data_IF_525291947150
#
_entry.id   IF_525291947150
#
_cell.length_a   1.000
_cell.length_b   1.000
_cell.length_c   1.000
_cell.angle_alpha   90.00
_cell.angle_beta   90.00
_cell.angle_gamma   90.00
#
_symmetry.space_group_name_H-M   'P 1'
#
loop_
_entity.id
_entity.type
_entity.pdbx_description
1 polymer ?
#
# COMPACT_ATOMS: atom_id res chain seq x y z
N UNK A 1 -36.10 -2.37 -30.39
CA UNK A 1 -34.71 -1.12 -30.08
C UNK A 1 -34.06 -0.81 -29.08
N UNK A 2 -35.56 -0.14 -28.47
CA UNK A 2 -35.17 0.67 -26.93
C UNK A 2 -35.34 -0.49 -26.18
N UNK A 3 -35.64 -1.34 -26.15
CA UNK A 3 -36.06 -2.22 -24.92
C UNK A 3 -34.24 -3.22 -24.94
N UNK A 4 -33.61 -3.09 -25.90
CA UNK A 4 -31.94 -3.58 -25.74
C UNK A 4 -31.69 -2.41 -25.07
N UNK A 5 -31.62 -1.34 -25.20
CA UNK A 5 -31.10 -0.19 -24.79
C UNK A 5 -31.58 -0.41 -23.24
N UNK A 6 -32.90 -0.22 -23.09
CA UNK A 6 -33.26 -0.33 -21.33
C UNK A 6 -32.74 -1.21 -20.60
N UNK A 7 -32.72 -2.60 -21.05
CA UNK A 7 -31.96 -3.98 -20.67
C UNK A 7 -30.20 -4.02 -20.33
N UNK A 8 -29.50 -3.32 -21.29
CA UNK A 8 -28.66 -3.29 -20.81
C UNK A 8 -27.98 -1.38 -20.23
N UNK A 9 -29.28 -0.82 -19.70
CA UNK A 9 -28.78 0.18 -19.23
C UNK A 9 -29.48 -0.52 -17.61
N UNK A 10 -30.20 -1.25 -17.65
CA UNK A 10 -30.42 -2.13 -16.36
C UNK A 10 -29.65 -2.84 -15.69
N UNK A 11 -29.01 -3.29 -17.02
CA UNK A 11 -27.44 -4.12 -16.73
C UNK A 11 -26.18 -3.48 -15.72
N UNK A 12 -25.70 -2.51 -16.81
CA UNK A 12 -25.16 -1.34 -16.18
C UNK A 12 -25.43 -0.64 -14.69
N UNK A 13 -26.85 -0.12 -14.44
CA UNK A 13 -27.21 0.01 -13.31
C UNK A 13 -26.89 -0.78 -12.02
N UNK A 14 -27.66 -2.34 -12.44
CA UNK A 14 -27.11 -3.35 -11.26
C UNK A 14 -24.85 -3.99 -11.50
N UNK A 15 -24.93 -3.17 -12.59
CA UNK A 15 -23.51 -2.95 -12.56
C UNK A 15 -23.05 -1.81 -11.22
N UNK A 16 -23.64 -2.08 -10.26
CA UNK A 16 -23.34 -1.46 -8.94
C UNK A 16 -21.61 -0.79 -9.38
N UNK A 17 -21.25 0.35 -9.34
CA UNK A 17 -19.87 0.74 -9.20
C UNK A 17 -19.42 0.48 -8.07
N UNK A 18 -18.79 -0.63 -7.72
CA UNK A 18 -18.00 -1.25 -6.96
C UNK A 18 -18.30 -0.84 -5.58
N UNK A 19 -19.02 -1.21 -4.50
CA UNK A 19 -19.04 -1.18 -3.15
C UNK A 19 -18.51 -0.43 -2.53
N UNK A 20 -18.26 0.14 -1.16
CA UNK A 20 -17.32 1.32 -0.91
C UNK A 20 -16.31 0.05 -0.31
N UNK A 21 -16.67 -1.10 0.46
CA UNK A 21 -15.87 -2.15 1.09
C UNK A 21 -14.83 -2.49 -0.68
N UNK A 22 -14.94 -2.99 -1.79
CA UNK A 22 -14.71 -3.41 -2.83
C UNK A 22 -13.86 -1.92 -3.03
N UNK A 23 -14.05 -0.90 -3.12
CA UNK A 23 -12.83 -0.09 -3.73
C UNK A 23 -11.94 0.42 -2.66
N UNK A 24 -12.16 -0.35 -1.31
CA UNK A 24 -11.36 -0.23 -0.20
C UNK A 24 -10.33 -1.40 -0.13
N UNK A 25 -10.89 -2.51 -0.76
CA UNK A 25 -10.33 -3.70 -0.80
C UNK A 25 -9.23 -3.40 -1.67
N UNK A 26 -9.55 -2.63 -3.06
CA UNK A 26 -8.65 -2.42 -4.19
C UNK A 26 -8.03 -1.57 -3.88
N UNK A 27 -7.88 -0.60 -3.07
CA UNK A 27 -6.77 0.19 -2.79
C UNK A 27 -6.11 0.02 -1.80
N UNK A 28 -6.32 -0.86 -0.99
CA UNK A 28 -5.73 -1.69 0.15
C UNK A 28 -4.78 -2.60 -0.40
N UNK A 29 -5.22 -3.29 -1.88
CA UNK A 29 -4.30 -4.48 -2.91
C UNK A 29 -3.44 -3.62 -3.46
N UNK A 30 -4.02 -2.63 -4.17
CA UNK A 30 -2.84 -1.40 -5.16
C UNK A 30 -1.64 -1.20 -4.14
N UNK A 31 -2.04 -0.60 -3.05
CA UNK A 31 -1.25 -0.12 -1.94
C UNK A 31 -0.29 -1.11 -1.52
N UNK A 32 -0.32 -1.80 -1.25
CA UNK A 32 0.10 -3.53 -0.51
C UNK A 32 0.70 -3.79 -1.87
N UNK A 33 0.82 -3.87 -3.51
CA UNK A 33 1.34 -4.22 -4.21
C UNK A 33 2.62 -3.44 -4.66
N UNK A 34 1.94 -1.70 -4.45
CA UNK A 34 3.26 -0.44 -4.62
C UNK A 34 3.83 -0.84 -3.24
N UNK A 35 3.46 -0.41 -2.16
CA UNK A 35 4.36 -0.73 -1.13
C UNK A 35 5.56 -2.35 -1.14
N UNK A 36 5.10 -2.92 -1.64
CA UNK A 36 5.87 -4.60 -1.27
C UNK A 36 6.88 -4.32 -2.47
N UNK A 37 6.83 -3.53 -4.04
CA UNK A 37 7.65 -3.01 -4.72
C UNK A 37 8.67 -2.65 -4.03
N UNK A 38 8.77 -0.91 -3.18
CA UNK A 38 9.57 -0.08 -2.65
C UNK A 38 10.47 -0.74 -1.70
N UNK A 39 9.62 -1.82 -0.82
CA UNK A 39 10.50 -2.64 0.33
C UNK A 39 11.33 -3.43 -0.51
N UNK A 40 11.05 -3.93 -1.39
CA UNK A 40 11.98 -4.84 -2.25
C UNK A 40 13.24 -4.07 -2.87
N UNK A 41 12.94 -2.99 -3.64
CA UNK A 41 14.32 -1.80 -4.36
C UNK A 41 14.61 -1.44 -2.56
N UNK A 42 14.19 -0.84 -1.96
CA UNK A 42 15.10 -0.83 -1.03
C UNK A 42 15.76 -1.79 0.13
N UNK A 43 15.58 -3.11 0.54
CA UNK A 43 15.90 -3.84 0.74
C UNK A 43 17.15 -4.56 0.07
N UNK A 44 17.40 -4.52 -1.31
CA UNK A 44 18.00 -4.54 -2.51
C UNK A 44 19.16 -3.77 -1.99
N UNK A 45 19.11 -2.40 -1.97
CA UNK A 45 19.73 -1.23 -1.95
C UNK A 45 20.22 -1.55 -0.93
N UNK A 46 20.11 -1.99 0.28
CA UNK A 46 20.71 -1.62 2.06
C UNK A 46 21.54 -3.38 1.83
N UNK A 47 21.23 -4.19 1.41
CA UNK A 47 21.95 -5.64 1.14
C UNK A 47 23.03 -5.04 0.29
N UNK A 48 23.03 -4.35 -0.97
CA UNK A 48 24.45 -3.78 -1.44
C UNK A 48 25.24 -2.92 -0.36
N UNK A 49 24.44 -1.88 -0.28
CA UNK A 49 25.60 -0.75 0.47
C UNK A 49 25.89 -0.96 2.16
N UNK A 50 25.35 -2.31 2.34
CA UNK A 50 25.65 -2.70 3.98
C UNK A 50 26.96 -3.77 4.06
N UNK A 51 27.52 -3.90 2.58
CA UNK A 51 29.16 -4.68 2.63
C UNK A 51 30.30 -3.41 3.22
N UNK A 52 31.24 -3.37 3.81
CA UNK A 52 32.11 -3.09 4.55
C UNK A 52 32.75 -1.80 3.17
N UNK A 53 32.82 -0.60 3.67
CA UNK A 53 32.90 0.34 2.75
C UNK A 53 34.82 0.71 2.31
N UNK A 54 35.06 -0.15 0.76
CA UNK A 54 36.35 0.13 0.09
C UNK A 54 36.87 1.48 -0.03
N UNK A 55 35.83 2.53 -0.11
CA UNK A 55 35.87 3.80 -0.51
C UNK A 55 35.54 4.73 -0.12
N UNK A 56 36.16 6.16 0.72
CA UNK A 56 35.64 7.07 1.83
C UNK A 56 34.44 7.64 1.13
N UNK A 57 33.91 7.57 -0.41
CA UNK A 57 32.94 7.86 -0.66
C UNK A 57 31.49 7.09 -0.27
N UNK A 58 31.86 5.15 0.02
CA UNK A 58 30.90 4.69 0.42
C UNK A 58 30.86 4.77 1.74
N UNK A 59 32.53 5.30 2.34
CA UNK A 59 31.93 5.57 3.93
C UNK A 59 30.73 6.36 4.28
N UNK A 60 30.81 7.83 3.32
CA UNK A 60 29.77 8.49 3.91
C UNK A 60 28.91 8.58 3.34
N UNK A 61 28.43 7.36 2.39
CA UNK A 61 27.12 7.26 2.04
C UNK A 61 27.01 6.46 3.19
N UNK A 62 27.16 5.60 3.49
CA UNK A 62 26.71 4.23 4.90
C UNK A 62 26.75 5.29 6.03
N UNK A 63 27.84 6.33 6.22
CA UNK A 63 27.17 7.15 7.33
C UNK A 63 26.13 7.77 7.87
N UNK A 64 25.35 8.84 6.16
CA UNK A 64 24.51 9.69 5.69
C UNK A 64 22.89 8.98 5.28
N UNK A 65 23.09 7.34 5.00
CA UNK A 65 21.85 7.06 4.27
C UNK A 65 21.40 5.56 5.33
N UNK A 66 22.82 4.44 5.39
CA UNK A 66 22.10 3.56 6.06
C UNK A 66 20.94 3.25 7.44
N UNK A 67 21.16 3.98 8.56
CA UNK A 67 19.86 4.42 9.06
C UNK A 67 18.89 4.94 8.58
N UNK A 68 18.84 5.76 7.54
CA UNK A 68 17.18 6.25 6.85
C UNK A 68 16.68 5.26 5.95
N UNK A 69 17.87 4.69 4.99
CA UNK A 69 16.77 3.56 4.73
C UNK A 69 16.53 2.52 5.20
N UNK A 70 17.07 1.68 6.64
CA UNK A 70 16.93 0.78 7.45
C UNK A 70 14.97 1.21 8.01
N UNK A 71 15.28 2.64 8.48
CA UNK A 71 14.14 3.18 8.89
C UNK A 71 12.69 3.66 8.08
N UNK A 72 13.35 3.70 6.76
CA UNK A 72 12.20 3.99 5.43
C UNK A 72 11.85 2.47 5.55
N UNK A 73 12.43 1.31 5.26
CA UNK A 73 12.10 0.03 4.88
C UNK A 73 11.36 -0.42 6.33
N UNK A 74 11.28 -0.33 7.30
CA UNK A 74 10.69 -0.63 8.57
C UNK A 74 9.23 0.05 8.38
N UNK A 75 9.25 1.34 8.38
CA UNK A 75 8.04 2.40 8.28
C UNK A 75 7.15 2.13 6.79
N UNK A 76 7.82 1.06 5.90
CA UNK A 76 7.01 0.78 4.73
C UNK A 76 5.86 -0.48 5.03
N UNK A 77 7.09 -1.28 5.73
CA UNK A 77 6.38 -2.43 6.16
C UNK A 77 5.54 -2.29 7.51
N UNK A 78 4.90 -1.33 8.32
CA UNK A 78 3.73 -0.82 8.83
C UNK A 78 2.54 -0.25 7.81
N UNK A 79 1.72 -1.61 8.19
CA UNK A 79 0.22 -1.30 7.26
C UNK A 79 -0.52 0.27 7.67
N UNK A 80 0.09 0.64 6.49
CA UNK A 80 -0.12 2.51 6.38
C UNK A 80 -1.48 2.52 6.66
N UNK A 81 -2.92 1.71 6.27
CA UNK A 81 -4.06 1.66 6.73
C UNK A 81 -4.78 2.57 7.88
N UNK A 82 -3.56 2.54 8.73
CA UNK A 82 -4.13 3.55 9.90
C UNK A 82 -3.82 5.51 9.72
N UNK A 83 -2.89 5.40 8.68
CA UNK A 83 -2.41 6.96 8.39
C UNK A 83 -2.82 7.52 7.26
N UNK A 84 -3.91 6.72 6.54
CA UNK A 84 -4.64 7.60 5.35
C UNK A 84 -6.40 7.59 6.28
N UNK A 85 -6.59 6.59 7.11
CA UNK A 85 -7.89 6.94 7.84
C UNK A 85 -8.11 8.47 8.63
N UNK A 86 -6.92 8.47 9.15
CA UNK A 86 -6.66 10.10 9.82
C UNK A 86 -7.35 11.25 8.93
N UNK A 87 -6.63 11.25 7.85
CA UNK A 87 -6.63 12.58 6.73
C UNK A 87 -8.22 12.26 5.91
N UNK A 88 -8.85 11.00 5.94
CA UNK A 88 -10.09 10.96 5.37
C UNK A 88 -10.73 9.88 5.99
N UNK A 89 -11.39 10.58 7.40
CA UNK A 89 -12.12 10.59 8.94
C UNK A 89 -12.96 9.55 8.86
N UNK A 90 -12.09 8.32 8.75
CA UNK A 90 -12.97 6.56 9.15
C UNK A 90 -12.12 6.20 10.41
N UNK A 91 -13.36 6.05 11.25
CA UNK A 91 -13.30 5.40 12.30
C UNK A 91 -13.13 3.56 12.32
N UNK A 92 -11.84 3.20 13.01
CA UNK A 92 -11.87 1.38 13.16
C UNK A 92 -12.02 0.75 13.51
N UNK A 93 -12.92 1.12 14.66
CA UNK A 93 -13.64 0.49 16.05
C UNK A 93 -14.40 -0.70 15.63
N UNK A 94 -15.36 -0.95 14.13
CA UNK A 94 -16.13 -1.52 13.40
C UNK A 94 -15.19 -3.24 13.26
N UNK A 95 -14.21 -3.17 12.59
CA UNK A 95 -13.37 -4.26 11.96
C UNK A 95 -13.09 -5.31 13.15
N UNK A 96 -12.94 -5.12 14.56
CA UNK A 96 -12.53 -6.34 15.36
C UNK A 96 -13.74 -7.24 15.63
N UNK A 97 -15.16 -7.33 14.72
CA UNK A 97 -16.08 -8.19 15.41
C UNK A 97 -16.73 -9.24 14.87
N UNK A 98 -15.83 -9.26 13.49
CA UNK A 98 -16.15 -10.46 12.05
C UNK A 98 -15.10 -11.43 12.00
N UNK A 99 -14.42 -11.61 13.36
CA UNK A 99 -13.45 -12.97 13.53
C UNK A 99 -14.50 -13.64 14.87
N UNK A 100 -15.43 -14.21 14.65
CA UNK A 100 -16.36 -15.20 15.11
C UNK A 100 -17.76 -15.22 14.89
N UNK A 101 -18.20 -15.77 13.59
CA UNK A 101 -19.28 -16.41 13.51
C UNK A 101 -19.22 -17.74 12.33
#
# INVERSE_FOLDING_TARGET
RVDVLKDELQRLESMTHLTKDEKEYLIKEKQDVLFKSFITVLEAVSQITRSPAETPREQTYQKDYSKQIEAAIEQLKQPIILSIHIHVGYNFDRYKTKKKS
#
